data_IF_134681058767
#
_entry.id   IF_134681058767
#
_cell.length_a   1.000
_cell.length_b   1.000
_cell.length_c   1.000
_cell.angle_alpha   90.00
_cell.angle_beta   90.00
_cell.angle_gamma   90.00
#
_symmetry.space_group_name_H-M   'P 1'
#
loop_
_entity.id
_entity.type
_entity.pdbx_description
1 polymer ?
#
# COMPACT_ATOMS: atom_id res chain seq x y z
N UNK A 1 -28.87 -31.25 34.89
CA UNK A 1 -30.34 -30.38 34.90
C UNK A 1 -30.42 -30.06 33.48
N UNK A 2 -31.30 -31.25 32.93
CA UNK A 2 -32.08 -30.38 31.54
C UNK A 2 -32.90 -29.26 31.63
N UNK A 3 -32.84 -28.38 30.90
CA UNK A 3 -34.30 -28.09 30.05
C UNK A 3 -33.80 -26.46 29.11
N UNK A 4 -34.64 -26.75 27.79
CA UNK A 4 -35.59 -27.45 27.15
C UNK A 4 -35.45 -26.56 25.99
N UNK A 5 -35.65 -26.98 24.67
CA UNK A 5 -35.98 -26.68 23.12
C UNK A 5 -36.54 -25.34 22.96
N UNK A 6 -36.27 -24.70 21.92
CA UNK A 6 -37.19 -24.49 20.77
C UNK A 6 -36.57 -24.21 19.56
N UNK A 7 -37.59 -25.09 18.26
CA UNK A 7 -36.93 -24.66 17.13
C UNK A 7 -38.65 -24.32 16.48
N UNK A 8 -37.86 -23.63 14.83
CA UNK A 8 -38.76 -23.55 14.08
C UNK A 8 -39.48 -22.15 13.84
N UNK A 9 -39.47 -22.21 12.29
CA UNK A 9 -38.79 -23.17 11.10
C UNK A 9 -38.64 -21.81 10.17
N UNK A 10 -38.05 -22.28 8.70
CA UNK A 10 -37.70 -21.98 7.76
C UNK A 10 -39.30 -21.69 6.89
N UNK A 11 -39.33 -20.72 6.05
CA UNK A 11 -40.23 -20.57 5.01
C UNK A 11 -39.58 -19.12 4.35
N UNK A 12 -38.81 -20.25 2.85
CA UNK A 12 -38.48 -19.39 2.04
C UNK A 12 -40.09 -19.75 0.78
N UNK A 13 -40.70 -18.32 0.34
CA UNK A 13 -41.94 -18.57 -0.47
C UNK A 13 -41.46 -18.73 -1.60
N UNK A 14 -41.82 -19.68 -2.18
CA UNK A 14 -42.11 -19.79 -3.74
C UNK A 14 -42.97 -18.84 -4.35
N UNK A 15 -41.90 -17.82 -4.61
CA UNK A 15 -42.65 -16.76 -5.89
C UNK A 15 -41.98 -17.58 -7.32
N UNK A 16 -42.29 -17.70 -8.22
CA UNK A 16 -42.38 -18.11 -9.41
C UNK A 16 -41.82 -16.67 -10.76
N UNK A 17 -40.86 -15.91 -9.75
CA UNK A 17 -39.61 -15.55 -10.37
C UNK A 17 -38.46 -16.32 -10.10
N UNK A 18 -37.49 -16.89 -11.02
CA UNK A 18 -36.32 -17.04 -9.90
C UNK A 18 -35.50 -15.69 -10.39
N UNK A 19 -35.37 -14.86 -9.46
CA UNK A 19 -34.40 -13.87 -9.02
C UNK A 19 -33.45 -14.64 -8.79
N UNK A 20 -32.50 -15.34 -9.56
CA UNK A 20 -31.19 -15.67 -9.10
C UNK A 20 -30.59 -14.56 -8.25
N UNK A 21 -30.59 -15.02 -6.30
CA UNK A 21 -29.39 -14.56 -5.84
C UNK A 21 -28.21 -14.91 -5.83
N UNK A 22 -27.58 -14.17 -6.89
CA UNK A 22 -25.84 -14.37 -7.21
C UNK A 22 -25.61 -14.12 -5.69
N UNK A 23 -24.93 -14.75 -5.09
CA UNK A 23 -23.71 -14.09 -3.74
C UNK A 23 -23.07 -14.44 -4.55
N UNK A 24 -22.28 -13.23 -5.07
CA UNK A 24 -20.88 -12.97 -5.16
C UNK A 24 -20.49 -13.32 -4.32
N UNK A 25 -19.15 -14.68 -4.34
CA UNK A 25 -18.34 -15.07 -3.73
C UNK A 25 -17.21 -14.02 -3.68
N UNK A 26 -16.99 -13.62 -2.92
CA UNK A 26 -16.07 -12.56 -2.39
C UNK A 26 -14.90 -13.57 -2.79
N UNK A 27 -14.39 -12.58 -3.85
CA UNK A 27 -12.87 -13.65 -4.08
C UNK A 27 -11.49 -12.69 -3.09
N UNK A 28 -11.02 -13.71 -1.78
CA UNK A 28 -10.51 -13.66 -1.42
C UNK A 28 -9.14 -13.90 -1.65
N UNK A 29 -9.17 -14.29 -2.92
CA UNK A 29 -7.28 -14.93 -3.49
C UNK A 29 -6.49 -13.97 -3.67
N UNK A 30 -5.23 -13.59 -2.83
CA UNK A 30 -4.15 -13.47 -2.52
C UNK A 30 -3.43 -13.53 -4.20
N UNK A 31 -3.57 -12.68 -5.19
CA UNK A 31 -3.80 -12.68 -6.81
C UNK A 31 -1.85 -12.08 -6.61
N UNK A 32 -1.00 -12.36 -7.37
CA UNK A 32 0.71 -11.91 -7.67
C UNK A 32 0.26 -10.77 -8.79
N UNK A 33 1.11 -10.02 -8.84
CA UNK A 33 0.81 -8.55 -10.31
C UNK A 33 1.70 -9.87 -11.00
N UNK A 34 0.44 -10.52 -12.37
CA UNK A 34 1.05 -10.80 -13.78
C UNK A 34 1.68 -9.69 -15.13
N UNK A 35 1.84 -8.93 -14.61
CA UNK A 35 2.01 -8.04 -15.63
C UNK A 35 3.69 -7.91 -15.49
N UNK A 36 4.68 -7.89 -16.69
CA UNK A 36 5.75 -8.20 -16.62
C UNK A 36 6.57 -7.21 -15.85
N UNK A 37 6.00 -5.63 -16.51
CA UNK A 37 6.37 -4.61 -15.87
C UNK A 37 6.32 -4.31 -14.28
N UNK A 38 5.14 -4.77 -13.63
CA UNK A 38 4.67 -4.31 -12.28
C UNK A 38 5.10 -5.53 -11.56
N UNK A 39 5.52 -6.31 -11.91
CA UNK A 39 6.13 -7.53 -11.51
C UNK A 39 7.89 -7.92 -11.17
N UNK A 40 8.14 -6.56 -12.40
CA UNK A 40 9.47 -6.70 -12.22
C UNK A 40 9.80 -5.65 -11.31
N UNK A 41 9.05 -4.62 -10.85
CA UNK A 41 9.55 -3.41 -10.06
C UNK A 41 9.39 -3.86 -8.72
N UNK A 42 8.79 -5.02 -8.33
CA UNK A 42 8.87 -6.09 -7.02
C UNK A 42 10.26 -6.36 -6.94
N UNK A 43 11.06 -6.03 -5.97
CA UNK A 43 12.40 -6.27 -6.09
C UNK A 43 12.88 -6.44 -4.62
N UNK A 44 13.93 -7.34 -4.27
CA UNK A 44 14.93 -7.48 -3.17
C UNK A 44 14.35 -7.80 -1.82
N UNK A 45 13.38 -8.11 -1.53
CA UNK A 45 12.57 -8.46 -0.29
C UNK A 45 12.46 -7.45 0.93
N UNK A 46 11.68 -6.50 0.37
CA UNK A 46 11.01 -5.31 0.67
C UNK A 46 9.46 -6.04 1.27
N UNK A 47 8.71 -6.27 2.23
CA UNK A 47 7.45 -6.66 3.03
C UNK A 47 7.34 -5.43 3.29
N UNK A 48 6.25 -5.32 2.91
CA UNK A 48 4.89 -4.50 3.50
C UNK A 48 4.06 -5.10 4.24
N UNK A 49 3.07 -4.62 4.96
CA UNK A 49 2.71 -5.29 6.38
C UNK A 49 1.38 -4.44 6.61
N UNK A 50 -0.03 -4.57 5.94
CA UNK A 50 -0.76 -4.34 6.92
C UNK A 50 -1.66 -5.50 7.85
N UNK A 51 -2.37 -4.75 8.85
CA UNK A 51 -3.22 -5.33 9.90
C UNK A 51 -4.24 -5.93 9.02
N UNK A 52 -4.48 -7.74 9.50
CA UNK A 52 -5.76 -8.38 9.07
C UNK A 52 -5.02 -9.15 7.77
N UNK A 53 -4.56 -8.28 6.76
CA UNK A 53 -4.11 -9.25 5.56
C UNK A 53 -3.25 -9.85 5.29
N UNK A 54 -1.81 -9.20 6.70
CA UNK A 54 -0.71 -9.51 6.31
C UNK A 54 0.19 -8.55 5.01
N UNK A 55 1.18 -9.55 4.76
CA UNK A 55 2.63 -9.07 3.44
C UNK A 55 1.38 -9.05 2.36
N UNK A 56 1.32 -7.68 1.97
CA UNK A 56 0.90 -6.97 0.30
C UNK A 56 1.91 -6.63 -0.73
N UNK A 57 2.73 -7.25 -0.39
CA UNK A 57 4.01 -7.12 -1.53
C UNK A 57 3.27 -8.13 -2.56
N UNK A 58 3.76 -7.28 -3.70
CA UNK A 58 3.42 -7.85 -5.03
C UNK A 58 2.30 -8.65 -5.21
N UNK A 59 1.10 -8.00 -4.57
CA UNK A 59 -0.23 -8.45 -4.71
C UNK A 59 -1.22 -7.41 -5.38
N UNK A 60 -2.40 -7.72 -5.75
CA UNK A 60 -3.57 -7.19 -6.05
C UNK A 60 -4.35 -7.36 -4.19
N UNK A 61 -4.91 -6.07 -3.44
CA UNK A 61 -5.74 -6.37 -2.29
C UNK A 61 -6.96 -6.84 -3.15
N UNK A 62 -6.93 -7.92 -2.23
CA UNK A 62 -8.20 -8.39 -2.46
C UNK A 62 -9.59 -7.90 -2.24
N UNK A 63 -10.53 -8.09 -2.99
CA UNK A 63 -12.28 -7.85 -3.51
C UNK A 63 -12.97 -8.63 -2.08
N UNK A 64 -12.50 -8.80 -0.24
CA UNK A 64 -13.03 -9.01 0.47
C UNK A 64 -12.72 -8.82 2.11
N UNK A 65 -13.57 -9.26 2.70
CA UNK A 65 -13.12 -8.60 3.83
C UNK A 65 -12.85 -6.94 4.29
N UNK A 66 -13.29 -6.08 3.21
CA UNK A 66 -13.64 -5.15 3.13
C UNK A 66 -12.04 -4.58 3.73
N UNK A 67 -11.19 -4.75 3.09
CA UNK A 67 -9.49 -4.30 3.30
C UNK A 67 -9.42 -3.21 2.19
N UNK A 68 -10.00 -2.96 1.25
CA UNK A 68 -9.85 -1.70 0.82
C UNK A 68 -10.66 -0.67 1.49
N UNK A 69 -11.74 -0.68 1.81
CA UNK A 69 -11.92 0.13 3.16
C UNK A 69 -11.25 0.67 4.19
N UNK A 70 -10.93 -0.67 4.87
CA UNK A 70 -10.42 -1.02 5.85
C UNK A 70 -8.43 0.47 5.46
N UNK A 71 -7.57 -0.11 4.31
CA UNK A 71 -6.19 0.52 3.95
C UNK A 71 -6.73 1.98 3.58
N UNK A 72 -8.44 2.54 3.21
CA UNK A 72 -8.53 4.04 2.65
C UNK A 72 -8.70 4.56 4.12
N UNK A 73 -9.53 3.89 5.12
CA UNK A 73 -9.75 4.72 6.28
C UNK A 73 -9.57 4.33 7.94
N UNK A 74 -9.12 3.12 7.65
CA UNK A 74 -8.64 2.32 9.21
C UNK A 74 -7.18 2.17 9.35
N UNK A 75 -6.61 1.44 9.08
CA UNK A 75 -5.18 0.98 8.90
C UNK A 75 -4.57 2.21 9.04
N UNK A 76 -3.04 2.20 9.45
CA UNK A 76 -1.61 3.41 9.88
C UNK A 76 -0.98 3.03 8.61
N UNK A 77 0.17 3.22 8.70
CA UNK A 77 1.27 3.28 7.64
C UNK A 77 1.67 1.60 8.47
N UNK A 78 2.04 1.31 6.89
CA UNK A 78 2.48 -0.35 7.40
C UNK A 78 3.48 -0.62 7.85
N UNK A 79 3.85 -2.19 8.63
CA UNK A 79 4.86 -2.30 9.49
C UNK A 79 5.67 -2.52 7.98
N UNK A 80 7.10 -2.34 7.85
CA UNK A 80 7.91 -2.52 7.11
C UNK A 80 9.27 -3.19 7.26
N UNK A 81 9.10 -4.66 6.49
CA UNK A 81 10.66 -5.43 7.14
C UNK A 81 11.70 -5.19 5.51
N UNK A 82 12.92 -5.06 5.83
CA UNK A 82 13.97 -5.53 4.93
C UNK A 82 14.87 -6.24 5.50
N UNK A 83 15.29 -7.34 5.20
CA UNK A 83 16.17 -7.86 6.30
C UNK A 83 17.39 -8.29 5.69
N UNK A 84 17.57 -7.42 4.50
CA UNK A 84 18.66 -7.24 4.45
C UNK A 84 19.48 -5.80 4.57
N UNK A 85 18.80 -5.31 5.48
CA UNK A 85 19.39 -3.73 6.27
C UNK A 85 20.82 -4.02 6.94
N UNK A 86 21.01 -2.87 7.37
CA UNK A 86 22.66 -2.84 7.42
C UNK A 86 22.49 -2.45 9.18
N UNK A 87 22.66 -3.04 10.50
CA UNK A 87 22.77 -1.91 11.74
C UNK A 87 23.25 -0.87 11.63
N UNK A 88 23.13 0.37 11.91
CA UNK A 88 24.08 1.11 11.94
C UNK A 88 24.09 2.28 10.49
N UNK A 89 23.58 1.58 9.78
CA UNK A 89 23.11 2.76 8.32
C UNK A 89 21.51 3.22 8.68
N UNK A 90 21.14 3.99 8.21
CA UNK A 90 19.80 4.98 8.10
C UNK A 90 19.16 5.24 6.53
N UNK A 91 18.09 4.88 6.54
CA UNK A 91 17.91 4.32 5.46
C UNK A 91 16.52 5.44 4.89
N UNK A 92 15.88 5.92 4.04
CA UNK A 92 14.88 6.45 3.43
C UNK A 92 13.88 6.05 2.67
N UNK A 93 12.46 5.96 3.48
CA UNK A 93 11.24 4.96 2.74
C UNK A 93 10.70 6.37 1.81
N UNK A 94 10.38 5.78 0.69
CA UNK A 94 9.48 6.54 -0.08
C UNK A 94 8.26 6.10 -0.75
N UNK A 95 6.67 6.29 -0.47
CA UNK A 95 5.42 5.72 -0.89
C UNK A 95 4.81 6.83 -1.94
N UNK A 96 4.69 6.26 -3.44
CA UNK A 96 4.23 6.67 -4.12
C UNK A 96 3.27 6.44 -4.88
N UNK A 97 2.07 6.80 -5.47
CA UNK A 97 1.17 6.61 -6.40
C UNK A 97 1.59 7.19 -7.68
N UNK A 98 1.82 6.56 -8.65
CA UNK A 98 2.28 7.29 -9.77
C UNK A 98 1.20 7.24 -11.26
N UNK A 99 -0.24 6.55 -10.43
CA UNK A 99 -1.22 6.08 -11.70
C UNK A 99 -2.30 7.57 -10.79
N UNK A 100 -1.87 8.53 -10.14
CA UNK A 100 -2.75 9.58 -9.84
C UNK A 100 -3.58 10.34 -10.71
N UNK A 101 -4.86 10.98 -11.19
CA UNK A 101 -5.89 10.27 -10.29
C UNK A 101 -6.74 9.06 -10.99
N UNK A 102 -5.96 8.34 -11.87
CA UNK A 102 -6.26 7.35 -12.69
C UNK A 102 -4.58 6.70 -13.15
N UNK A 103 -4.28 5.38 -13.92
CA UNK A 103 -3.22 4.80 -14.96
C UNK A 103 -3.58 5.37 -16.12
N UNK A 104 -4.92 5.38 -16.35
CA UNK A 104 -4.73 5.71 -17.92
C UNK A 104 -4.85 7.20 -18.08
N UNK A 105 -4.91 8.02 -17.21
CA UNK A 105 -4.43 9.21 -17.33
C UNK A 105 -4.35 10.22 -15.64
N UNK A 106 -2.59 10.06 -15.71
CA UNK A 106 -2.30 10.00 -14.66
C UNK A 106 -1.50 11.59 -14.28
N UNK A 107 -2.53 12.70 -14.29
CA UNK A 107 -2.86 14.38 -14.14
C UNK A 107 -1.62 14.35 -13.00
N UNK A 108 -1.25 14.09 -11.78
CA UNK A 108 -1.21 13.73 -10.65
C UNK A 108 0.18 13.23 -10.09
N UNK A 109 0.70 12.29 -10.92
CA UNK A 109 1.85 11.96 -10.91
C UNK A 109 3.38 12.75 -11.02
N UNK A 110 3.87 11.86 -10.02
CA UNK A 110 4.15 10.94 -8.33
C UNK A 110 2.83 12.14 -7.62
N UNK A 111 2.33 11.28 -6.95
CA UNK A 111 1.24 11.30 -5.90
C UNK A 111 2.25 10.84 -4.29
N UNK A 112 2.69 11.73 -3.74
CA UNK A 112 3.36 11.39 -2.47
C UNK A 112 2.76 11.30 -1.44
N UNK A 113 2.75 9.66 -0.91
CA UNK A 113 1.94 9.35 0.15
C UNK A 113 2.55 9.13 1.51
N UNK A 114 3.90 9.08 1.59
CA UNK A 114 4.84 8.49 2.41
C UNK A 114 6.54 9.16 2.25
N UNK A 115 6.98 9.62 3.25
CA UNK A 115 8.49 10.15 3.30
C UNK A 115 9.22 9.84 4.19
N UNK A 116 9.67 9.12 4.81
CA UNK A 116 10.43 9.05 6.13
C UNK A 116 11.73 9.17 5.71
N UNK A 117 12.45 9.40 6.59
CA UNK A 117 14.09 9.62 6.88
C UNK A 117 14.78 9.33 7.86
N UNK A 118 15.99 9.14 7.84
CA UNK A 118 16.80 8.75 9.41
C UNK A 118 16.51 7.06 9.64
N UNK A 119 15.88 6.56 9.27
CA UNK A 119 15.06 4.75 9.63
C UNK A 119 16.22 4.24 10.11
N UNK A 120 16.53 3.67 11.37
CA UNK A 120 18.16 2.93 11.35
C UNK A 120 17.30 1.31 11.14
N UNK A 121 18.54 0.69 10.42
CA UNK A 121 18.13 -0.11 9.67
C UNK A 121 17.71 -1.46 10.90
N UNK A 122 18.76 -1.29 11.85
CA UNK A 122 17.82 -2.45 12.81
C UNK A 122 15.91 -3.13 12.99
N UNK A 123 15.61 -1.18 12.62
CA UNK A 123 14.32 -1.60 12.84
C UNK A 123 13.62 -2.28 11.56
N UNK A 124 13.89 -1.93 10.36
CA UNK A 124 13.82 -2.69 8.82
C UNK A 124 14.07 -4.27 9.32
N UNK A 125 15.23 -4.69 10.09
CA UNK A 125 15.50 -6.10 10.01
C UNK A 125 14.01 -6.40 11.14
N UNK A 126 14.04 -6.27 11.95
CA UNK A 126 12.97 -6.49 13.04
C UNK A 126 11.42 -6.64 12.49
N UNK A 127 11.25 -5.34 11.69
CA UNK A 127 9.75 -5.44 11.11
C UNK A 127 9.28 -4.77 12.12
N UNK A 128 9.75 -3.85 13.22
CA UNK A 128 8.99 -3.12 13.98
C UNK A 128 8.15 -1.88 13.58
N UNK A 129 7.61 -1.12 14.39
CA UNK A 129 7.41 0.45 13.92
C UNK A 129 8.95 1.61 13.43
N UNK A 130 8.53 1.97 12.88
CA UNK A 130 9.77 2.84 12.08
C UNK A 130 9.87 3.81 12.80
N UNK A 131 10.79 4.40 13.41
CA UNK A 131 11.23 5.88 14.50
C UNK A 131 12.02 6.19 12.90
N UNK A 132 12.06 7.06 12.46
CA UNK A 132 12.67 7.86 11.51
C UNK A 132 11.73 9.05 11.63
N UNK A 133 12.83 10.36 11.02
CA UNK A 133 11.73 11.74 10.59
C UNK A 133 11.01 12.01 9.41
N UNK A 134 9.54 11.92 9.63
CA UNK A 134 8.42 11.90 8.91
C UNK A 134 8.57 13.87 8.38
N UNK A 135 9.51 13.44 6.92
CA UNK A 135 8.88 14.81 6.33
C UNK A 135 7.98 14.59 5.53
N UNK A 136 7.42 13.52 5.45
CA UNK A 136 5.80 13.85 5.03
C UNK A 136 5.09 12.55 5.21
N UNK A 137 4.35 12.65 5.98
CA UNK A 137 3.16 11.89 6.97
C UNK A 137 2.48 10.79 6.29
N UNK A 138 2.53 9.81 6.37
CA UNK A 138 1.55 8.46 5.82
C UNK A 138 0.55 9.27 5.54
N UNK A 139 -0.31 8.82 3.92
CA UNK A 139 -1.52 9.28 3.71
C UNK A 139 -1.56 8.02 3.22
N UNK A 140 -3.31 7.03 3.65
CA UNK A 140 -3.81 6.29 3.14
C UNK A 140 -4.30 6.36 2.01
N UNK A 141 -4.11 4.75 1.18
CA UNK A 141 -4.35 4.62 0.05
C UNK A 141 -5.95 5.00 -0.34
N UNK A 142 -6.00 6.03 -1.22
CA UNK A 142 -7.56 6.33 -1.40
C UNK A 142 -8.07 6.74 -3.19
N UNK A 143 -7.71 5.68 -3.72
CA UNK A 143 -8.03 5.60 -5.65
C UNK A 143 -9.49 5.97 -5.53
N UNK A 144 -9.78 6.99 -6.21
CA UNK A 144 -11.43 7.33 -6.55
C UNK A 144 -11.83 6.17 -7.21
N UNK A 145 -13.38 6.54 -6.86
CA UNK A 145 -14.13 5.42 -7.61
C UNK A 145 -14.13 5.85 -9.00
N UNK A 146 -14.30 4.12 -9.48
CA UNK A 146 -14.19 4.19 -10.93
C UNK A 146 -12.59 4.04 -11.83
N UNK A 147 -11.64 4.40 -11.37
CA UNK A 147 -10.24 4.75 -11.67
C UNK A 147 -9.83 3.56 -11.94
N UNK A 148 -10.16 2.20 -11.05
CA UNK A 148 -9.49 1.21 -11.52
C UNK A 148 -8.27 0.67 -10.59
N UNK A 149 -7.32 0.18 -10.87
CA UNK A 149 -6.81 -0.47 -9.84
C UNK A 149 -5.28 0.65 -9.65
N UNK A 150 -4.81 1.45 -8.88
CA UNK A 150 -3.46 2.17 -8.40
C UNK A 150 -2.23 1.25 -7.85
N UNK A 151 -1.33 1.59 -8.24
CA UNK A 151 -0.14 1.45 -7.57
C UNK A 151 0.63 1.76 -6.43
N UNK A 152 0.41 1.54 -5.70
CA UNK A 152 1.32 2.19 -3.99
C UNK A 152 3.02 1.45 -4.26
N UNK A 153 3.48 2.14 -4.68
CA UNK A 153 4.97 2.02 -5.21
C UNK A 153 6.00 2.32 -3.70
N UNK A 154 6.61 1.26 -3.32
CA UNK A 154 7.70 1.65 -2.12
C UNK A 154 9.06 1.61 -2.81
N UNK A 155 9.64 2.36 -2.49
CA UNK A 155 10.98 3.00 -2.70
C UNK A 155 11.91 3.14 -1.09
N UNK A 156 12.89 1.89 -1.28
CA UNK A 156 14.04 1.99 0.22
C UNK A 156 15.35 2.46 -0.63
N UNK A 157 16.03 3.42 -0.27
CA UNK A 157 17.34 4.01 -0.80
C UNK A 157 18.40 4.04 0.70
N UNK A 158 19.35 3.49 0.78
CA UNK A 158 20.33 3.95 2.07
C UNK A 158 20.67 5.51 2.16
N UNK A 159 20.48 5.80 3.04
CA UNK A 159 20.34 7.16 3.07
C UNK A 159 21.80 7.58 3.39
N UNK A 160 22.50 8.88 2.28
CA UNK A 160 23.78 9.39 2.43
C UNK A 160 23.99 9.93 3.69
N UNK A 161 25.29 10.03 4.06
CA UNK A 161 25.72 10.53 5.51
C UNK A 161 25.45 11.84 5.58
N UNK A 162 25.23 12.81 6.25
CA UNK A 162 25.31 14.29 6.63
C UNK A 162 24.00 14.63 5.44
N UNK A 163 23.15 13.95 5.08
CA UNK A 163 22.02 15.02 4.19
C UNK A 163 20.78 15.21 5.23
N UNK A 164 20.48 16.33 5.15
CA UNK A 164 19.36 17.04 5.84
C UNK A 164 18.68 17.03 4.49
N UNK A 165 17.34 16.73 4.24
CA UNK A 165 16.39 16.36 3.05
C UNK A 165 14.92 17.51 4.05
N UNK A 166 14.77 18.61 2.86
CA UNK A 166 13.79 19.29 3.13
C UNK A 166 12.85 19.92 1.04
N UNK A 167 12.03 19.90 1.87
CA UNK A 167 11.06 20.27 0.23
C UNK A 167 11.43 21.87 -0.30
N UNK A 168 11.19 21.70 -1.29
CA UNK A 168 11.31 23.34 -2.14
C UNK A 168 9.92 23.46 -2.31
N UNK A 169 9.54 24.78 -2.45
CA UNK A 169 7.90 25.40 -1.75
C UNK A 169 6.77 24.68 -2.76
N UNK A 170 7.49 24.10 -4.12
CA UNK A 170 6.68 23.40 -5.11
C UNK A 170 6.27 21.77 -4.60
N UNK A 171 7.52 21.18 -3.81
CA UNK A 171 7.50 19.59 -3.21
C UNK A 171 6.60 19.89 -1.68
N UNK A 172 5.80 20.94 -1.60
CA UNK A 172 4.98 21.03 -0.49
C UNK A 172 3.77 20.43 -0.72
N UNK A 173 3.35 20.23 -1.97
CA UNK A 173 2.33 19.69 -2.96
C UNK A 173 2.52 18.55 -3.21
N UNK A 174 1.49 17.05 -2.71
CA UNK A 174 1.99 15.86 -2.87
C UNK A 174 1.60 15.66 -4.35
N UNK A 175 0.68 16.30 -5.08
CA UNK A 175 0.75 15.12 -6.34
C UNK A 175 1.38 16.24 -7.51
N UNK A 176 1.70 16.17 -8.61
CA UNK A 176 2.25 16.18 -9.39
C UNK A 176 4.35 16.79 -8.78
N UNK A 177 4.41 15.79 -8.18
CA UNK A 177 5.48 15.86 -7.27
C UNK A 177 6.60 15.07 -8.78
N UNK A 178 7.66 16.33 -8.61
CA UNK A 178 8.98 15.74 -9.57
C UNK A 178 9.83 14.92 -8.72
N UNK A 179 9.46 13.93 -8.50
CA UNK A 179 10.04 12.48 -7.85
C UNK A 179 11.71 12.19 -8.41
N UNK A 180 11.78 12.19 -9.74
CA UNK A 180 13.18 12.19 -10.12
C UNK A 180 13.98 13.01 -9.92
N UNK A 181 13.86 14.37 -9.88
CA UNK A 181 14.31 15.63 -9.51
C UNK A 181 14.69 15.44 -8.31
N UNK A 182 14.30 15.39 -7.28
CA UNK A 182 14.08 14.76 -5.39
C UNK A 182 14.98 13.87 -5.87
N UNK A 183 15.30 13.00 -6.39
CA UNK A 183 16.23 11.37 -6.33
C UNK A 183 17.76 12.04 -6.66
N UNK A 184 17.51 13.01 -7.54
CA UNK A 184 18.25 13.32 -8.18
C UNK A 184 19.43 14.21 -7.15
N UNK A 185 18.60 15.71 -6.68
CA UNK A 185 18.92 16.80 -6.10
C UNK A 185 19.29 16.47 -4.67
N UNK A 186 18.77 15.16 -4.22
CA UNK A 186 18.96 14.31 -3.24
C UNK A 186 20.15 13.30 -2.97
N UNK A 187 20.54 12.53 -4.24
CA UNK A 187 22.37 12.42 -4.59
C UNK A 187 21.35 10.58 -3.57
N UNK A 188 20.09 10.22 -4.01
CA UNK A 188 20.31 9.23 -3.41
C UNK A 188 20.78 7.87 -4.43
N UNK A 189 20.80 7.96 -5.43
CA UNK A 189 20.92 6.69 -6.40
C UNK A 189 19.83 5.94 -6.62
N UNK A 190 20.22 4.58 -6.69
CA UNK A 190 19.59 3.59 -6.57
C UNK A 190 18.83 3.04 -5.77
N UNK A 191 17.40 2.52 -5.66
CA UNK A 191 17.03 1.99 -4.45
C UNK A 191 17.31 0.88 -4.55
N UNK A 192 17.50 0.54 -2.78
CA UNK A 192 18.02 -0.55 -2.51
C UNK A 192 17.25 -1.39 -2.77
N UNK A 193 16.05 -1.42 -2.36
CA UNK A 193 15.05 -2.20 -2.38
C UNK A 193 13.26 -1.94 -3.26
N UNK A 194 12.79 -2.52 -3.94
CA UNK A 194 11.23 -1.57 -4.09
C UNK A 194 10.52 -3.00 -4.46
N UNK A 195 9.29 -2.10 -3.89
CA UNK A 195 7.98 -3.00 -3.92
C UNK A 195 6.38 -2.31 -3.80
N UNK A 196 5.72 -3.08 -4.75
CA UNK A 196 4.39 -2.45 -4.51
C UNK A 196 3.29 -3.39 -4.62
N UNK A 197 2.10 -2.76 -4.17
CA UNK A 197 0.81 -3.19 -4.53
C UNK A 197 -0.80 -2.92 -4.98
N UNK A 198 -1.19 -3.14 -5.80
CA UNK A 198 -2.15 -2.66 -5.94
C UNK A 198 -3.70 -2.55 -5.37
N UNK A 199 -4.40 -1.41 -5.41
CA UNK A 199 -5.32 -1.33 -4.61
C UNK A 199 -6.42 -0.56 -5.44
N UNK A 200 -7.86 -0.59 -5.20
CA UNK A 200 -9.05 -0.40 -6.29
C UNK A 200 -9.78 0.23 -5.18
N UNK A 201 -10.63 1.16 -5.71
CA UNK A 201 -11.78 1.80 -4.86
C UNK A 201 -13.44 0.17 -5.49
N UNK A 202 -13.37 -0.52 -4.62
CA UNK A 202 -14.98 -1.05 -4.99
C UNK A 202 -16.57 -0.60 -4.34
N UNK A 203 -16.14 0.67 -3.95
CA UNK A 203 -17.59 1.39 -3.56
C UNK A 203 -17.69 2.22 -4.72
N UNK A 204 -19.25 1.28 -4.97
CA UNK A 204 -19.81 1.89 -6.48
C UNK A 204 -20.80 2.85 -6.01
#
# INVERSE_FOLDING_TARGET
MEMTRMWFPLLCILSLTAHFCTIQAEDCSMRKLYNIEDEKFCSKDLDIIYPDIGIVSCIYIPNCFDFSLSLSKEWNHPLVRYSKAQPGVNYILIMVDPDAPSRQNPKYRYWRHWLLTDIPGWQLISGQDLDGDDISSYRRPSPPPGTGFHRYQFYLYEQPNGISLYFLPEELKRGMWDFEAFVQRSNLGKPVATTQFMAMNHIQ
#
